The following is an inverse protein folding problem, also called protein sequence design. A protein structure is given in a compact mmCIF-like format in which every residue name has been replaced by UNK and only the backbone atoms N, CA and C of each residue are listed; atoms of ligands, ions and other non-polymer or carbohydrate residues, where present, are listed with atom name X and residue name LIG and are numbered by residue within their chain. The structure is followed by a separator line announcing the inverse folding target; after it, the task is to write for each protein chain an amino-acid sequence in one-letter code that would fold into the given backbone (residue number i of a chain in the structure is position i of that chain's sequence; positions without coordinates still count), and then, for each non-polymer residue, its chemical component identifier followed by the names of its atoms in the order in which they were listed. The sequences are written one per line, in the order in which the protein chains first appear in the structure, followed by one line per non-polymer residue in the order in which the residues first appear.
data_IF_610590533103
#
_entry.id   IF_610590533103
#
_cell.length_a   1.000
_cell.length_b   1.000
_cell.length_c   1.000
_cell.angle_alpha   90.00
_cell.angle_beta   90.00
_cell.angle_gamma   90.00
#
_symmetry.space_group_name_H-M   'P 1'
#
loop_
_entity.id
_entity.type
_entity.pdbx_description
1 polymer ?
#
# COMPACT_ATOMS: atom_id res chain seq x y z
N UNK A 1 -7.23 -0.80 -15.09
CA UNK A 1 -6.04 -1.13 -15.67
C UNK A 1 -4.74 -0.43 -15.45
N UNK A 2 -5.03 1.00 -16.44
CA UNK A 2 -4.03 2.06 -16.26
C UNK A 2 -3.63 2.16 -14.68
N UNK A 3 -3.96 2.60 -13.57
CA UNK A 3 -3.70 3.07 -12.20
C UNK A 3 -3.28 1.42 -11.59
N UNK A 4 -3.27 0.57 -11.80
CA UNK A 4 -2.91 -0.89 -11.43
C UNK A 4 -1.32 -0.60 -11.70
N UNK A 5 -1.01 -0.33 -13.23
CA UNK A 5 0.20 -0.40 -13.93
C UNK A 5 0.95 0.72 -13.81
N UNK A 6 0.29 1.82 -13.26
CA UNK A 6 1.00 2.80 -12.31
C UNK A 6 1.40 2.51 -11.06
N UNK A 7 0.41 1.95 -10.46
CA UNK A 7 0.95 1.78 -9.34
C UNK A 7 2.18 0.58 -8.92
N UNK A 8 2.07 -0.02 -9.80
CA UNK A 8 2.72 -1.97 -9.95
C UNK A 8 3.84 -1.24 -9.74
N UNK A 9 4.17 -0.07 -11.36
CA UNK A 9 5.51 0.24 -11.63
C UNK A 9 6.02 0.98 -10.33
N UNK A 10 5.95 1.74 -9.50
CA UNK A 10 6.08 2.18 -8.45
C UNK A 10 6.84 1.42 -6.92
N UNK A 11 6.51 0.00 -7.37
CA UNK A 11 6.71 -1.23 -6.29
C UNK A 11 7.41 -2.03 -7.20
N UNK A 12 7.89 -1.90 -8.45
CA UNK A 12 8.95 -2.91 -9.36
C UNK A 12 10.18 -2.24 -9.49
N UNK A 13 10.04 -0.78 -10.29
CA UNK A 13 11.23 0.03 -10.31
C UNK A 13 12.57 0.30 -8.96
N UNK A 14 11.66 0.39 -7.59
CA UNK A 14 12.22 0.21 -6.24
C UNK A 14 13.81 -0.63 -6.32
N UNK A 15 13.32 -2.10 -7.35
CA UNK A 15 14.36 -3.15 -7.37
C UNK A 15 15.64 -2.58 -7.77
N UNK A 16 15.69 -1.54 -9.01
CA UNK A 16 16.69 -1.17 -9.67
C UNK A 16 17.42 0.30 -9.12
N UNK A 17 16.33 0.69 -8.55
CA UNK A 17 16.77 2.25 -8.04
C UNK A 17 17.41 1.84 -6.76
N UNK A 18 16.94 0.94 -6.15
CA UNK A 18 17.83 0.97 -4.77
C UNK A 18 19.50 0.56 -4.74
N UNK A 19 19.67 -1.04 -6.17
CA UNK A 19 20.62 -0.81 -6.66
C UNK A 19 21.46 0.06 -7.00
N UNK A 20 20.40 1.14 -7.65
CA UNK A 20 21.49 2.35 -8.10
C UNK A 20 21.92 3.07 -7.05
N UNK A 21 20.85 3.54 -6.32
CA UNK A 21 21.16 4.37 -4.83
C UNK A 21 22.49 3.96 -3.76
N UNK A 22 22.87 2.84 -3.95
CA UNK A 22 23.67 2.06 -3.34
C UNK A 22 24.99 2.52 -3.85
N UNK A 23 25.24 2.50 -5.24
CA UNK A 23 25.91 3.15 -6.14
C UNK A 23 26.54 4.67 -5.80
N UNK A 24 25.29 5.23 -6.09
CA UNK A 24 25.46 6.80 -5.95
C UNK A 24 25.82 7.63 -4.25
N UNK A 25 25.18 6.87 -3.87
CA UNK A 25 25.09 7.19 -2.44
C UNK A 25 23.63 7.60 -2.35
N UNK A 26 23.24 7.55 -1.04
CA UNK A 26 21.90 7.81 -0.16
C UNK A 26 21.19 9.35 -0.38
N UNK A 27 22.18 10.27 -0.20
CA UNK A 27 21.80 11.41 -0.61
C UNK A 27 22.12 12.09 -1.80
N UNK A 28 22.51 12.09 -2.70
CA UNK A 28 22.49 11.75 -4.42
C UNK A 28 21.29 11.65 -4.47
N UNK A 29 20.91 10.19 -4.12
CA UNK A 29 19.33 9.08 -4.62
C UNK A 29 18.48 9.79 -3.98
N UNK A 30 18.26 10.73 -2.98
CA UNK A 30 17.41 11.62 -2.45
C UNK A 30 17.08 12.62 -3.51
N UNK A 31 18.20 13.34 -3.58
CA UNK A 31 18.64 14.85 -4.29
C UNK A 31 17.44 14.24 -4.98
N UNK A 32 18.04 13.69 -6.34
CA UNK A 32 17.78 13.04 -7.46
C UNK A 32 16.07 12.76 -6.88
N UNK A 33 15.60 12.13 -6.51
CA UNK A 33 14.17 11.32 -6.42
C UNK A 33 13.40 12.21 -5.95
N UNK A 34 13.57 13.69 -5.27
CA UNK A 34 12.37 14.71 -4.95
C UNK A 34 12.59 15.28 -5.91
N UNK A 35 14.02 15.73 -6.64
CA UNK A 35 13.78 16.73 -7.53
C UNK A 35 12.81 16.37 -9.31
N UNK A 36 12.98 14.99 -9.05
CA UNK A 36 11.99 14.23 -9.84
C UNK A 36 10.55 14.19 -9.76
N UNK A 37 10.26 14.43 -8.40
CA UNK A 37 8.97 14.36 -8.48
C UNK A 37 8.40 15.46 -8.16
N UNK A 38 9.05 16.52 -7.34
CA UNK A 38 9.12 17.81 -8.23
C UNK A 38 8.29 18.61 -9.58
N UNK A 39 9.31 18.10 -10.21
CA UNK A 39 9.06 18.34 -11.58
C UNK A 39 7.83 17.88 -12.16
N UNK A 40 7.57 16.35 -11.39
CA UNK A 40 6.79 15.60 -12.38
C UNK A 40 5.48 15.90 -12.13
N UNK A 41 5.39 16.19 -10.76
CA UNK A 41 4.24 16.83 -9.93
C UNK A 41 3.86 18.49 -10.37
N UNK A 42 4.66 18.96 -11.16
CA UNK A 42 4.84 20.51 -11.48
C UNK A 42 3.81 20.23 -12.66
N UNK A 43 4.96 19.50 -13.94
CA UNK A 43 3.89 19.13 -15.16
C UNK A 43 3.01 18.34 -15.04
N UNK A 44 1.87 17.83 -14.07
CA UNK A 44 1.34 17.53 -13.95
C UNK A 44 -0.16 18.93 -13.63
N UNK A 45 0.74 19.64 -12.69
CA UNK A 45 0.04 20.68 -12.64
C UNK A 45 -0.49 21.98 -14.06
N UNK A 46 0.88 21.90 -14.32
CA UNK A 46 0.59 22.50 -15.63
C UNK A 46 -0.15 22.45 -16.83
N UNK A 47 -0.22 21.26 -17.07
CA UNK A 47 -0.66 20.82 -18.11
C UNK A 47 -1.69 19.67 -18.34
N UNK A 48 -2.98 19.60 -19.09
CA UNK A 48 -3.91 18.69 -19.65
C UNK A 48 -3.55 17.68 -20.98
N UNK A 49 -2.47 17.78 -21.53
CA UNK A 49 -2.65 17.29 -22.68
C UNK A 49 -1.60 15.98 -22.53
N UNK A 50 -2.23 14.52 -23.34
CA UNK A 50 -1.61 13.58 -22.91
C UNK A 50 -0.31 13.16 -22.57
N UNK A 51 0.70 13.51 -23.91
CA UNK A 51 1.99 12.96 -23.85
C UNK A 51 2.56 13.96 -22.66
N UNK A 52 2.54 15.24 -22.05
CA UNK A 52 3.13 15.95 -21.15
C UNK A 52 2.82 15.43 -19.85
N UNK A 53 1.13 14.98 -19.59
CA UNK A 53 0.88 13.75 -18.17
C UNK A 53 1.62 12.54 -18.29
N UNK A 54 1.69 12.27 -19.49
CA UNK A 54 2.82 10.46 -19.40
C UNK A 54 3.95 11.25 -19.00
N UNK A 55 4.78 11.64 -19.99
CA UNK A 55 6.11 12.54 -18.93
C UNK A 55 5.99 12.47 -17.47
N UNK A 56 5.17 13.47 -16.59
CA UNK A 56 4.96 13.78 -15.39
C UNK A 56 4.52 12.53 -14.81
N UNK A 57 3.71 11.60 -15.09
CA UNK A 57 3.65 10.49 -14.45
C UNK A 57 5.07 9.52 -14.44
N UNK A 58 5.88 9.64 -15.27
CA UNK A 58 6.92 9.04 -15.87
C UNK A 58 8.04 9.29 -14.70
N UNK A 59 8.05 10.80 -14.75
CA UNK A 59 9.26 11.67 -13.43
C UNK A 59 8.61 11.17 -12.17
N UNK A 60 7.56 10.82 -11.74
CA UNK A 60 6.93 10.83 -10.64
C UNK A 60 6.98 9.04 -10.08
N UNK A 61 7.05 8.20 -11.04
CA UNK A 61 7.44 7.01 -11.00
C UNK A 61 9.03 6.46 -10.31
N UNK A 62 9.99 7.23 -11.67
CA UNK A 62 11.07 7.27 -11.32
C UNK A 62 11.60 7.84 -9.86
N UNK A 63 11.27 8.97 -9.45
CA UNK A 63 11.37 9.50 -8.19
C UNK A 63 10.99 8.79 -7.40
N UNK A 64 9.63 8.51 -7.17
CA UNK A 64 8.95 7.19 -6.04
C UNK A 64 9.81 6.79 -6.32
N UNK A 65 10.50 6.01 -6.92
CA UNK A 65 11.24 4.96 -6.97
C UNK A 65 12.53 5.09 -6.38
N UNK A 66 13.31 5.76 -5.87
CA UNK A 66 13.87 6.10 -5.28
C UNK A 66 13.68 6.32 -3.89
N UNK A 67 12.64 6.89 -3.45
CA UNK A 67 12.75 6.92 -1.67
C UNK A 67 12.57 6.23 -1.24
N UNK A 68 11.70 5.07 -1.59
CA UNK A 68 11.60 4.11 -0.48
C UNK A 68 12.61 3.47 -0.31
N UNK A 69 13.44 2.41 -1.10
CA UNK A 69 14.70 1.74 -1.12
C UNK A 69 15.82 2.59 -0.14
N UNK A 70 15.74 4.22 -0.20
CA UNK A 70 16.64 5.11 0.19
C UNK A 70 16.56 5.15 2.15
N UNK A 71 15.47 5.32 2.31
CA UNK A 71 14.86 5.50 3.23
C UNK A 71 15.02 4.14 3.98
N UNK A 72 14.26 3.76 3.77
CA UNK A 72 14.10 1.91 4.50
C UNK A 72 15.94 2.00 4.80
N UNK A 73 16.69 1.45 3.65
CA UNK A 73 17.77 1.67 3.54
C UNK A 73 18.96 2.40 4.69
N UNK A 74 18.86 3.53 5.18
CA UNK A 74 18.93 4.75 5.95
C UNK A 74 18.11 4.36 6.99
N UNK A 75 17.28 3.64 7.33
CA UNK A 75 16.52 3.44 8.78
C UNK A 75 17.32 1.68 9.03
N UNK A 76 17.62 0.87 7.88
CA UNK A 76 18.39 0.27 8.66
C UNK A 76 20.00 -0.15 8.85
N UNK A 77 20.81 0.67 8.12
CA UNK A 77 21.73 1.27 8.71
C UNK A 77 22.28 1.58 9.94
N UNK A 78 20.96 2.84 10.45
CA UNK A 78 21.02 3.63 11.26
C UNK A 78 20.26 2.95 12.61
N UNK A 79 20.58 1.55 12.77
CA UNK A 79 19.89 0.49 13.94
C UNK A 79 20.77 -0.80 13.68
N UNK A 80 20.87 -1.04 14.67
CA UNK A 80 21.39 -2.27 15.28
C UNK A 80 20.11 -3.34 15.07
N UNK A 81 20.60 -4.81 15.21
CA UNK A 81 19.69 -5.94 15.16
C UNK A 81 19.12 -5.94 16.14
N UNK A 82 19.41 -5.31 17.44
CA UNK A 82 18.42 -4.99 18.49
C UNK A 82 17.14 -3.96 18.19
N UNK A 83 17.20 -3.16 18.36
CA UNK A 83 16.80 -1.99 17.85
C UNK A 83 16.02 -1.73 16.55
N UNK A 84 15.97 -2.65 15.37
CA UNK A 84 15.42 -2.86 13.61
C UNK A 84 14.62 -2.77 13.78
N UNK A 85 13.62 -3.15 14.90
CA UNK A 85 11.79 -3.72 14.42
C UNK A 85 11.31 -2.40 14.88
N UNK A 86 12.16 -1.97 16.27
CA UNK A 86 11.43 -0.48 16.63
C UNK A 86 11.55 0.33 15.70
N UNK A 87 12.60 0.48 15.01
CA UNK A 87 13.52 1.86 13.84
C UNK A 87 12.61 1.85 12.65
N UNK A 88 12.23 0.47 12.22
CA UNK A 88 10.89 0.52 11.08
C UNK A 88 9.56 0.80 11.80
N UNK A 89 8.86 0.36 12.97
CA UNK A 89 8.08 0.88 13.36
C UNK A 89 7.67 2.24 13.22
N UNK A 90 8.75 3.50 13.64
CA UNK A 90 8.98 4.48 13.90
C UNK A 90 8.58 5.37 12.46
N UNK A 91 9.33 4.63 11.76
CA UNK A 91 9.39 4.86 10.11
C UNK A 91 8.11 4.73 9.78
N UNK A 92 7.35 3.12 9.97
CA UNK A 92 6.54 3.14 9.49
C UNK A 92 5.15 4.02 10.44
N UNK A 93 5.20 4.18 10.81
CA UNK A 93 4.47 5.90 12.19
C UNK A 93 4.65 7.02 10.86
N UNK A 94 5.91 7.45 11.29
CA UNK A 94 5.84 8.69 10.23
C UNK A 94 5.43 8.50 8.84
N UNK A 95 5.55 7.72 8.17
CA UNK A 95 5.13 7.38 6.82
C UNK A 95 3.85 7.67 7.01
N UNK A 96 2.96 6.45 7.80
CA UNK A 96 1.91 6.97 7.54
C UNK A 96 1.07 8.58 8.63
N UNK A 97 1.61 9.28 9.14
CA UNK A 97 1.13 10.70 9.90
C UNK A 97 1.22 11.63 8.64
N UNK A 98 2.53 11.20 7.68
CA UNK A 98 2.17 11.92 6.29
C UNK A 98 1.03 11.77 5.58
N UNK A 99 0.79 10.15 5.05
CA UNK A 99 -0.03 9.92 4.26
C UNK A 99 -1.53 10.34 5.26
N UNK A 100 -2.10 10.28 6.58
CA UNK A 100 -2.84 11.08 7.13
C UNK A 100 -3.11 12.64 6.65
N UNK A 101 -2.12 13.12 6.95
CA UNK A 101 -2.19 14.54 7.03
C UNK A 101 -2.20 14.63 5.59
N UNK A 102 -1.49 14.37 4.38
CA UNK A 102 -1.98 14.67 2.90
C UNK A 102 -3.22 14.26 2.27
N UNK A 103 -4.11 13.05 2.77
CA UNK A 103 -5.52 13.06 2.37
C UNK A 103 -6.10 13.80 3.05
N UNK A 104 -6.10 14.13 4.49
CA UNK A 104 -6.69 15.09 5.05
C UNK A 104 -6.79 16.64 4.84
N UNK A 105 -5.90 16.85 4.07
CA UNK A 105 -5.35 18.20 3.50
C UNK A 105 -5.60 18.66 1.80
N UNK A 106 -5.83 17.06 1.11
CA UNK A 106 -6.13 16.97 -0.05
C UNK A 106 -7.45 16.61 -0.49
N UNK A 107 -8.05 16.29 0.16
CA UNK A 107 -9.59 16.29 0.49
C UNK A 107 -10.25 17.30 0.22
N UNK A 108 -10.67 18.90 1.38
CA UNK A 108 -10.84 19.65 0.91
C UNK A 108 -10.15 20.77 -0.14
N UNK A 109 -9.54 20.55 -0.48
CA UNK A 109 -8.69 21.29 -1.50
C UNK A 109 -9.34 21.26 -2.67
N UNK A 110 -9.61 19.24 -2.77
CA UNK A 110 -9.87 19.22 -4.20
C UNK A 110 -11.04 19.74 -4.44
N UNK A 111 -12.03 19.39 -3.06
CA UNK A 111 -13.47 20.13 -3.54
C UNK A 111 -13.03 21.60 -3.42
N UNK A 112 -12.85 22.49 -2.73
CA UNK A 112 -13.07 23.85 -1.97
C UNK A 112 -11.98 24.79 -3.51
N UNK A 113 -11.10 24.51 -4.59
CA UNK A 113 -9.81 24.86 -4.98
C UNK A 113 -9.67 24.03 -6.20
N UNK A 114 -10.32 22.78 -6.47
CA UNK A 114 -10.30 22.02 -7.86
C UNK A 114 -9.61 20.83 -8.13
N UNK A 115 -9.69 19.92 -8.99
CA UNK A 115 -8.87 18.96 -8.90
C UNK A 115 -7.43 19.28 -9.58
N UNK A 116 -7.40 20.21 -10.02
CA UNK A 116 -5.77 20.91 -10.38
C UNK A 116 -4.70 21.52 -9.54
N UNK A 117 -5.45 21.97 -8.29
CA UNK A 117 -4.17 21.82 -7.32
C UNK A 117 -3.45 20.59 -6.51
N UNK A 118 -4.36 19.94 -6.48
CA UNK A 118 -3.47 18.78 -6.01
C UNK A 118 -2.17 18.50 -6.23
N UNK A 119 -1.86 18.58 -7.34
CA UNK A 119 -0.45 18.74 -7.93
C UNK A 119 0.29 19.50 -7.70
N UNK A 120 0.03 20.62 -7.86
CA UNK A 120 0.71 21.87 -7.01
C UNK A 120 1.23 21.70 -5.69
N UNK A 121 0.31 21.25 -4.55
CA UNK A 121 0.41 21.03 -3.16
C UNK A 121 1.68 19.36 -2.94
N UNK A 122 1.63 18.53 -4.44
CA UNK A 122 2.05 17.15 -4.40
C UNK A 122 3.76 17.95 -5.11
N UNK A 123 3.68 18.71 -5.66
CA UNK A 123 5.01 19.71 -5.99
C UNK A 123 5.55 20.01 -5.19
N UNK A 124 5.25 21.31 -4.58
CA UNK A 124 5.51 22.09 -3.19
C UNK A 124 6.14 20.58 -2.11
N UNK A 125 5.50 19.98 -1.69
CA UNK A 125 5.83 19.36 -1.07
C UNK A 125 7.02 18.30 -1.13
N UNK A 126 6.98 18.16 -2.57
CA UNK A 126 8.60 17.38 -2.57
C UNK A 126 9.41 18.19 -2.81
N UNK A 127 9.67 19.60 -3.63
CA UNK A 127 9.83 20.44 -3.17
C UNK A 127 11.00 21.22 -1.65
N UNK A 128 9.60 21.05 -0.73
CA UNK A 128 10.38 21.42 0.59
C UNK A 128 11.13 20.11 1.47
N UNK A 129 10.45 18.31 0.71
CA UNK A 129 11.86 17.33 1.12
C UNK A 129 12.72 18.00 0.66
N UNK A 130 12.82 18.41 -0.82
CA UNK A 130 14.27 18.08 -1.26
C UNK A 130 15.26 19.48 -0.86
N UNK A 131 14.93 20.25 -0.56
CA UNK A 131 15.48 21.53 0.56
C UNK A 131 15.77 20.99 2.06
N UNK A 132 14.78 20.20 2.60
CA UNK A 132 15.68 19.80 3.72
C UNK A 132 16.63 18.23 3.42
N UNK A 133 16.46 17.67 2.32
CA UNK A 133 17.57 16.97 2.20
C UNK A 133 19.03 17.46 1.67
N UNK A 134 19.15 18.70 0.94
CA UNK A 134 19.89 19.66 0.89
C UNK A 134 20.44 20.17 1.84
N UNK A 135 19.59 20.40 2.81
CA UNK A 135 20.37 21.30 3.99
C UNK A 135 20.27 20.39 5.22
N UNK A 136 19.82 19.48 5.84
CA UNK A 136 19.87 18.49 7.13
C UNK A 136 20.39 17.27 6.75
N UNK A 137 19.74 16.46 5.88
CA UNK A 137 19.92 15.48 5.82
C UNK A 137 21.59 14.69 5.51
N UNK A 138 22.08 14.43 6.27
CA UNK A 138 23.15 13.36 6.15
C UNK A 138 23.16 11.78 6.65
N UNK A 139 24.15 11.42 5.30
CA UNK A 139 23.66 9.89 5.52
C UNK A 139 24.62 9.27 6.56
N UNK A 140 24.20 8.29 6.72
CA UNK A 140 24.85 6.89 7.96
C UNK A 140 26.66 7.14 8.06
N UNK A 141 27.56 7.15 8.46
CA UNK A 141 28.73 7.51 8.58
C UNK A 141 29.33 6.15 8.14
N UNK A 142 28.92 5.17 8.14
CA UNK A 142 29.13 3.80 7.92
C UNK A 142 29.52 4.07 6.23
N UNK A 143 31.46 3.75 6.25
CA UNK A 143 31.60 3.49 5.16
C UNK A 143 31.73 4.29 3.66
N UNK A 144 31.97 5.25 2.98
CA UNK A 144 32.03 5.37 2.33
C UNK A 144 32.01 3.87 1.06
N UNK A 145 31.16 3.26 0.79
CA UNK A 145 31.06 2.10 0.47
C UNK A 145 31.62 2.22 -1.18
N UNK A 146 32.74 2.07 -1.82
CA UNK A 146 33.41 1.97 -2.57
C UNK A 146 32.21 1.49 -4.00
N UNK A 147 32.11 2.52 -4.74
CA UNK A 147 31.16 2.70 -6.00
C UNK A 147 31.09 1.15 -6.32
N UNK A 148 29.79 0.14 -6.29
CA UNK A 148 29.87 -1.34 -6.51
C UNK A 148 29.76 -1.11 -8.52
N UNK A 149 31.32 -2.04 -8.61
CA UNK A 149 30.98 -2.31 -10.06
C UNK A 149 29.80 -3.06 -10.72
N UNK A 150 28.96 -2.65 -11.83
CA UNK A 150 27.74 -3.09 -12.33
C UNK A 150 27.55 -4.90 -12.05
N UNK A 151 28.65 -5.41 -12.29
CA UNK A 151 28.54 -6.94 -11.67
C UNK A 151 28.45 -7.51 -10.55
N UNK A 152 28.86 -6.85 -9.63
CA UNK A 152 28.57 -6.75 -7.89
C UNK A 152 26.89 -6.55 -7.95
N UNK A 153 26.11 -5.65 -8.85
CA UNK A 153 24.77 -5.32 -8.37
C UNK A 153 24.16 -6.72 -9.06
N UNK A 154 24.23 -6.82 -10.35
CA UNK A 154 23.56 -7.41 -10.73
C UNK A 154 23.25 -9.08 -10.57
N UNK A 155 24.99 -9.42 -9.33
CA UNK A 155 24.75 -10.15 -8.55
C UNK A 155 24.27 -10.51 -7.39
N UNK A 156 24.06 -9.09 -6.93
CA UNK A 156 22.97 -8.93 -5.72
C UNK A 156 21.67 -8.79 -5.84
N UNK A 157 21.27 -8.61 -7.27
CA UNK A 157 19.80 -9.09 -7.90
C UNK A 157 19.68 -10.24 -8.05
N UNK A 158 20.31 -10.99 -8.62
CA UNK A 158 20.32 -12.34 -9.09
C UNK A 158 20.23 -13.38 -7.74
N UNK A 159 21.03 -12.91 -6.31
CA UNK A 159 20.97 -13.86 -5.62
C UNK A 159 19.46 -13.52 -4.34
N UNK A 160 19.06 -12.04 -4.50
CA UNK A 160 17.87 -11.86 -4.14
C UNK A 160 16.69 -12.73 -4.68
N UNK A 161 16.43 -13.16 -6.39
CA UNK A 161 15.39 -13.56 -7.08
C UNK A 161 16.10 -14.99 -6.82
N UNK A 162 16.84 -15.84 -6.45
CA UNK A 162 17.32 -17.18 -6.13
C UNK A 162 16.85 -17.26 -4.89
N UNK A 163 16.51 -16.49 -4.12
CA UNK A 163 16.60 -16.96 -2.36
C UNK A 163 14.74 -17.06 -2.49
N UNK A 164 14.53 -18.58 -2.81
CA UNK A 164 13.41 -19.03 -2.87
C UNK A 164 12.38 -19.13 -1.34
N UNK A 165 12.96 -18.81 -0.97
CA UNK A 165 12.84 -18.97 0.48
C UNK A 165 11.78 -16.93 1.06
N UNK A 166 12.75 -16.54 0.34
CA UNK A 166 12.11 -15.15 0.53
C UNK A 166 11.24 -14.73 -1.06
N UNK A 167 11.21 -14.75 -1.77
CA UNK A 167 11.17 -15.21 -3.25
C UNK A 167 9.30 -15.86 -2.99
N UNK A 168 8.88 -16.56 -2.21
CA UNK A 168 7.99 -17.54 -1.54
C UNK A 168 7.59 -16.82 -0.58
N UNK A 169 7.88 -16.14 0.13
CA UNK A 169 7.17 -14.94 1.03
C UNK A 169 6.42 -13.58 0.27
N UNK A 170 7.47 -13.14 -0.36
CA UNK A 170 7.35 -11.92 -0.87
C UNK A 170 5.73 -12.41 -1.81
N UNK A 171 5.84 -13.60 -2.74
CA UNK A 171 4.37 -13.90 -3.37
C UNK A 171 2.85 -14.39 -2.60
N UNK A 172 3.42 -15.02 -1.76
CA UNK A 172 2.23 -14.96 -0.30
C UNK A 172 1.73 -13.98 0.28
N UNK A 173 2.71 -13.00 0.50
CA UNK A 173 2.36 -11.78 1.45
C UNK A 173 2.02 -10.95 0.40
N UNK A 174 1.56 -11.03 -1.30
CA UNK A 174 1.21 -10.19 -2.14
C UNK A 174 -0.20 -10.00 -1.78
N UNK A 175 -1.18 -11.45 -1.41
CA UNK A 175 -2.30 -11.41 -1.24
C UNK A 175 -2.71 -10.75 -0.37
N UNK A 176 -1.92 -9.99 0.97
CA UNK A 176 -2.32 -9.54 2.13
C UNK A 176 -2.66 -8.13 1.23
N UNK A 177 -1.44 -7.75 0.64
CA UNK A 177 -1.44 -6.38 -0.29
C UNK A 177 -2.49 -6.39 -1.16
N UNK A 178 -2.94 -7.23 -1.81
CA UNK A 178 -4.06 -7.27 -2.96
C UNK A 178 -5.37 -6.98 -2.28
N UNK A 179 -5.36 -7.33 -1.00
CA UNK A 179 -6.72 -6.96 0.09
C UNK A 179 -6.63 -5.22 0.10
N UNK A 180 -5.40 -5.26 0.77
CA UNK A 180 -5.18 -3.88 1.48
C UNK A 180 -4.96 -2.76 0.17
N UNK A 181 -5.18 -3.39 -1.00
CA UNK A 181 -4.94 -2.37 -2.41
C UNK A 181 -6.48 -1.75 -2.55
N UNK A 182 -7.63 -2.79 -1.68
CA UNK A 182 -8.41 -1.99 -2.15
C UNK A 182 -9.33 -0.70 -1.92
N UNK A 183 -8.81 0.10 -0.95
CA UNK A 183 -8.98 0.86 -0.29
C UNK A 183 -8.68 1.68 -1.30
N UNK A 184 -7.90 1.85 -2.50
CA UNK A 184 -7.70 2.59 -3.75
C UNK A 184 -8.13 2.58 -4.79
N UNK A 185 -8.47 0.51 -4.90
CA UNK A 185 -9.27 0.35 -6.27
C UNK A 185 -11.00 0.19 -6.13
N UNK A 186 -11.40 -0.54 -5.45
CA UNK A 186 -12.52 -1.41 -5.20
C UNK A 186 -13.49 -0.11 -4.11
N UNK A 187 -12.99 -0.08 -3.23
CA UNK A 187 -13.67 0.62 -1.80
C UNK A 187 -14.31 2.21 -2.18
N UNK A 188 -13.48 3.14 -2.96
CA UNK A 188 -14.29 4.52 -3.12
C UNK A 188 -15.06 4.38 -4.35
N UNK A 189 -15.12 3.41 -5.46
CA UNK A 189 -16.20 3.05 -6.25
C UNK A 189 -17.50 2.27 -5.92
N UNK A 190 -17.67 1.19 -4.78
CA UNK A 190 -17.85 0.44 -4.35
C UNK A 190 -19.06 1.68 -3.24
N UNK A 191 -18.46 2.76 -2.39
CA UNK A 191 -19.06 3.48 -1.90
C UNK A 191 -19.86 4.42 -2.77
N UNK A 192 -19.38 4.98 -3.45
CA UNK A 192 -19.76 5.87 -3.92
C UNK A 192 -21.38 5.59 -5.05
N UNK A 193 -21.03 4.21 -5.49
CA UNK A 193 -22.02 3.44 -6.19
C UNK A 193 -23.37 2.42 -5.18
N UNK A 194 -23.16 2.79 -4.25
CA UNK A 194 -23.99 2.10 -2.82
C UNK A 194 -24.04 2.63 -1.81
N UNK A 195 -23.72 3.81 -1.68
CA UNK A 195 -23.96 5.03 -0.40
C UNK A 195 -24.30 6.11 -1.06
N UNK A 196 -23.61 6.31 -2.23
CA UNK A 196 -23.92 7.85 -2.72
C UNK A 196 -22.88 8.84 -2.58
N UNK A 197 -22.96 9.97 -3.58
CA UNK A 197 -21.75 10.87 -3.59
C UNK A 197 -21.43 11.98 -2.34
N UNK A 198 -22.91 11.91 -1.20
CA UNK A 198 -22.63 12.33 -0.11
C UNK A 198 -21.39 11.56 0.76
N UNK A 199 -21.16 10.37 0.50
CA UNK A 199 -19.92 9.77 1.21
C UNK A 199 -19.19 10.09 0.38
N UNK A 200 -17.86 10.37 0.85
CA UNK A 200 -16.26 10.89 0.49
C UNK A 200 -15.34 9.49 0.46
N UNK A 201 -14.85 8.86 -0.15
CA UNK A 201 -13.93 7.61 -0.09
C UNK A 201 -12.50 8.01 0.68
N UNK A 202 -12.14 9.44 0.44
CA UNK A 202 -10.96 9.73 1.02
C UNK A 202 -10.95 9.76 2.48
N UNK A 203 -12.06 10.10 2.96
CA UNK A 203 -12.12 9.73 4.74
C UNK A 203 -12.30 8.60 4.83
N UNK A 204 -12.90 7.46 4.64
CA UNK A 204 -12.63 6.08 4.41
C UNK A 204 -10.87 5.95 4.65
N UNK A 205 -10.26 6.08 3.40
CA UNK A 205 -9.29 5.58 3.42
C UNK A 205 -8.10 6.05 4.41
N UNK A 206 -8.39 7.34 4.89
CA UNK A 206 -7.60 7.82 6.39
C UNK A 206 -7.54 7.09 7.76
N UNK A 207 -8.66 6.05 7.37
CA UNK A 207 -8.75 5.01 8.71
C UNK A 207 -7.69 4.42 8.76
N UNK A 208 -7.01 4.17 7.48
CA UNK A 208 -6.15 2.86 7.75
C UNK A 208 -4.55 3.57 8.30
N UNK A 209 -4.47 4.97 7.70
CA UNK A 209 -3.20 5.18 8.54
C UNK A 209 -3.28 5.86 10.02
N UNK A 210 -4.09 6.52 9.85
CA UNK A 210 -4.95 6.59 11.48
C UNK A 210 -4.44 5.19 12.93
N UNK A 211 -5.09 4.95 12.28
CA UNK A 211 -5.17 3.03 13.27
C UNK A 211 -3.32 2.75 12.57
N UNK A 212 -2.51 2.75 11.70
CA UNK A 212 -1.30 2.66 11.74
C UNK A 212 -0.42 3.84 13.26
N UNK A 213 -1.01 4.81 12.72
CA UNK A 213 -0.30 5.38 13.77
C UNK A 213 -0.22 5.48 15.14
N UNK A 214 -1.62 5.48 15.44
CA UNK A 214 -1.96 4.91 17.08
C UNK A 214 -1.04 3.24 17.54
N UNK A 215 -1.07 2.31 16.99
CA UNK A 215 -0.94 1.27 17.45
C UNK A 215 0.12 0.93 16.94
N UNK A 216 0.86 0.91 15.40
CA UNK A 216 1.80 0.76 15.25
C UNK A 216 3.17 0.38 16.29
N UNK A 217 3.35 1.03 16.87
CA UNK A 217 5.18 1.34 17.51
C UNK A 217 4.46 0.15 18.76
N UNK A 218 3.44 0.19 19.31
CA UNK A 218 2.60 -0.53 20.54
C UNK A 218 2.52 -2.32 20.08
N UNK A 219 1.73 -2.78 18.92
CA UNK A 219 2.32 -3.79 18.53
C UNK A 219 3.12 -4.55 18.00
N UNK A 220 4.28 -3.37 17.49
CA UNK A 220 5.76 -3.91 17.31
C UNK A 220 6.52 -4.68 18.51
N UNK A 221 5.84 -3.65 19.94
CA UNK A 221 6.81 -4.06 21.22
C UNK A 221 6.48 -4.86 21.56
N UNK A 222 5.09 -5.11 21.61
CA UNK A 222 4.14 -6.28 22.12
C UNK A 222 4.63 -8.03 21.23
N UNK A 223 5.33 -7.67 19.84
CA UNK A 223 5.46 -8.64 19.12
C UNK A 223 7.31 -8.90 18.75
N UNK A 224 8.29 -8.10 19.58
CA UNK A 224 9.36 -8.16 19.35
C UNK A 224 10.19 -9.06 19.77
N UNK A 225 9.83 -9.89 20.06
CA UNK A 225 10.73 -11.14 20.61
C UNK A 225 9.71 -12.21 19.85
N UNK A 226 8.76 -11.70 19.17
CA UNK A 226 8.52 -12.83 18.03
C UNK A 226 9.28 -13.49 16.82
N UNK A 227 9.23 -14.88 16.66
CA UNK A 227 9.71 -14.92 15.00
C UNK A 227 8.79 -13.75 14.05
N UNK A 228 9.40 -13.44 12.67
CA UNK A 228 8.75 -12.51 12.05
C UNK A 228 7.63 -13.58 11.29
N UNK A 229 7.47 -14.68 10.97
CA UNK A 229 6.74 -15.53 10.48
C UNK A 229 5.90 -15.43 11.54
N UNK A 230 5.94 -15.50 12.66
CA UNK A 230 4.57 -15.44 13.43
C UNK A 230 3.35 -14.61 13.37
N UNK A 231 4.46 -13.03 13.44
CA UNK A 231 3.99 -11.69 13.47
C UNK A 231 2.85 -11.84 11.93
N UNK A 232 3.58 -12.36 11.16
CA UNK A 232 2.77 -12.09 9.33
C UNK A 232 2.05 -13.53 9.19
N UNK A 233 2.26 -14.41 10.35
CA UNK A 233 0.37 -15.47 10.03
C UNK A 233 -0.42 -14.60 10.97
N UNK A 234 -0.43 -13.73 11.98
CA UNK A 234 -1.35 -13.17 12.82
C UNK A 234 -2.16 -11.95 11.65
N UNK A 235 -1.21 -11.41 10.83
CA UNK A 235 -1.97 -10.45 9.48
C UNK A 235 -2.77 -10.70 8.99
N UNK A 236 -2.43 -12.19 8.27
CA UNK A 236 -3.03 -13.20 7.37
C UNK A 236 -4.12 -13.56 7.63
N UNK A 237 -4.34 -13.89 9.28
CA UNK A 237 -5.65 -14.55 9.64
C UNK A 237 -6.50 -13.26 10.20
N UNK A 238 -6.00 -12.07 10.04
CA UNK A 238 -6.85 -10.67 10.42
C UNK A 238 -7.15 -9.94 9.03
N UNK A 239 -6.52 -10.46 7.72
CA UNK A 239 -6.86 -9.67 6.70
C UNK A 239 -8.20 -10.30 6.02
N UNK A 240 -8.51 -11.55 6.07
CA UNK A 240 -9.98 -12.09 5.27
C UNK A 240 -11.10 -11.37 5.98
N UNK A 241 -10.45 -11.29 8.08
CA UNK A 241 -11.89 -10.51 8.28
C UNK A 241 -11.99 -8.98 7.81
N UNK A 242 -11.23 -8.48 7.44
CA UNK A 242 -11.28 -7.13 6.94
C UNK A 242 -12.63 -7.16 5.77
N UNK A 243 -12.43 -7.94 4.97
CA UNK A 243 -13.38 -8.50 3.59
C UNK A 243 -14.31 -8.51 4.91
N UNK A 244 -14.57 -9.60 5.03
CA UNK A 244 -16.25 -9.91 6.19
C UNK A 244 -16.53 -9.36 6.37
N UNK A 245 -15.98 -7.94 7.11
CA UNK A 245 -16.92 -7.19 7.83
C UNK A 245 -17.41 -6.07 6.52
N UNK A 246 -16.59 -5.51 5.65
CA UNK A 246 -16.55 -4.77 4.46
C UNK A 246 -18.11 -5.63 3.84
N UNK A 247 -18.33 -6.83 3.36
CA UNK A 247 -19.19 -7.72 3.27
C UNK A 247 -20.68 -7.28 3.80
N UNK A 248 -20.44 -7.93 5.28
CA UNK A 248 -21.53 -7.61 5.99
C UNK A 248 -22.40 -6.47 6.13
N UNK A 249 -22.14 -5.07 5.99
CA UNK A 249 -22.78 -4.03 5.22
C UNK A 249 -24.22 -4.22 4.35
N UNK A 250 -24.16 -5.10 3.59
CA UNK A 250 -25.59 -5.79 2.73
C UNK A 250 -26.57 -6.80 3.71
N UNK A 251 -25.99 -6.96 4.96
CA UNK A 251 -26.72 -7.99 5.73
C UNK A 251 -27.08 -6.94 7.27
N UNK A 252 -26.93 -5.98 6.66
CA UNK A 252 -27.57 -4.56 8.03
C UNK A 252 -28.14 -4.13 7.30
N UNK A 253 -30.16 -4.14 7.36
CA UNK A 253 -30.99 -3.17 7.26
C UNK A 253 -31.08 -1.43 7.78
N UNK A 254 -31.06 -0.87 7.22
CA UNK A 254 -31.41 0.79 7.64
C UNK A 254 -30.00 0.96 8.65
N UNK A 255 -30.29 2.62 9.16
CA UNK A 255 -29.08 3.07 9.51
C UNK A 255 -28.85 2.34 11.03
N UNK A 256 -27.40 2.06 11.03
CA UNK A 256 -27.02 1.88 12.94
C UNK A 256 -26.73 2.65 13.69
N UNK A 257 -27.46 2.79 15.10
CA UNK A 257 -27.73 3.87 15.92
C UNK A 257 -26.01 3.99 16.90
N UNK A 258 -25.04 4.74 16.79
CA UNK A 258 -23.76 4.77 17.26
C UNK A 258 -24.03 6.24 18.38
N UNK A 259 -24.43 5.69 19.48
CA UNK A 259 -24.32 7.09 20.66
C UNK A 259 -24.83 8.27 20.22
N UNK A 260 -26.30 7.88 19.49
CA UNK A 260 -27.03 9.07 19.08
C UNK A 260 -26.81 9.80 17.51
N UNK A 261 -25.75 8.99 17.30
CA UNK A 261 -25.89 9.45 15.20
C UNK A 261 -26.21 7.89 14.57
N UNK A 262 -26.80 8.40 13.35
CA UNK A 262 -27.51 7.71 12.56
C UNK A 262 -26.32 6.55 11.63
N UNK A 263 -25.63 6.01 11.88
CA UNK A 263 -24.58 5.94 10.58
C UNK A 263 -24.84 5.05 9.66
N UNK A 264 -24.51 5.05 7.99
CA UNK A 264 -24.79 4.34 7.21
C UNK A 264 -24.35 2.65 7.46
N UNK A 265 -24.62 1.17 7.01
CA UNK A 265 -23.85 0.44 7.32
C UNK A 265 -23.14 0.65 6.34
N UNK A 266 -22.68 0.89 5.17
CA UNK A 266 -21.69 0.42 4.66
C UNK A 266 -20.55 1.50 5.37
N UNK A 267 -20.88 2.78 5.75
CA UNK A 267 -19.89 3.37 6.24
C UNK A 267 -19.36 3.20 7.70
N UNK A 268 -20.08 2.33 8.34
CA UNK A 268 -19.73 1.29 10.01
C UNK A 268 -18.81 0.31 9.65
N UNK A 269 -19.27 -0.87 8.39
CA UNK A 269 -18.38 -2.25 8.09
C UNK A 269 -17.08 -1.58 7.41
N UNK A 270 -17.25 -0.56 6.01
CA UNK A 270 -16.04 -0.20 5.65
C UNK A 270 -15.33 0.62 7.05
N UNK A 271 -15.64 1.23 8.15
CA UNK A 271 -14.34 1.33 8.97
C UNK A 271 -13.99 0.62 9.63
N UNK A 272 -15.17 -0.29 10.17
CA UNK A 272 -14.65 -1.69 11.14
C UNK A 272 -13.16 -2.46 10.24
N UNK A 273 -13.50 -2.69 8.68
CA UNK A 273 -12.91 -3.60 7.98
C UNK A 273 -11.51 -2.80 7.85
N UNK A 274 -11.48 -1.56 7.21
CA UNK A 274 -10.31 -0.84 7.10
C UNK A 274 -9.52 -0.34 8.83
N UNK A 275 -10.16 -0.58 9.83
CA UNK A 275 -9.60 -0.81 10.97
C UNK A 275 -8.92 -2.40 11.52
N UNK A 276 -9.58 -3.15 10.80
CA UNK A 276 -8.93 -4.39 10.99
C UNK A 276 -7.51 -4.13 9.87
N UNK A 277 -7.15 -3.89 8.62
CA UNK A 277 -6.51 -4.37 7.92
C UNK A 277 -5.67 -3.13 8.32
N UNK A 278 -5.82 -2.25 8.80
CA UNK A 278 -4.36 -1.14 9.50
C UNK A 278 -4.07 -1.83 10.86
N UNK A 279 -4.56 -2.39 11.92
CA UNK A 279 -4.53 -3.36 12.89
C UNK A 279 -3.25 -4.58 12.43
N UNK A 280 -3.77 -5.26 11.36
CA UNK A 280 -2.82 -6.20 10.23
C UNK A 280 -1.71 -5.55 9.94
N UNK A 281 -1.51 -4.80 9.24
CA UNK A 281 -0.66 -3.73 8.85
C UNK A 281 0.25 -3.89 9.31
N UNK A 282 -0.06 -3.56 11.12
CA UNK A 282 0.88 -3.39 11.83
C UNK A 282 1.89 -4.77 12.65
N UNK A 283 0.80 -5.98 12.47
CA UNK A 283 1.68 -7.07 12.92
C UNK A 283 2.43 -7.81 11.53
N UNK A 284 2.34 -6.68 10.19
CA UNK A 284 2.63 -7.31 8.77
C UNK A 284 4.34 -6.29 8.88
N UNK A 285 3.54 -5.40 9.00
CA UNK A 285 4.46 -4.35 7.78
C UNK A 285 6.07 -4.83 8.68
N UNK A 286 6.53 -3.90 10.06
CA UNK A 286 7.49 -4.11 10.66
C UNK A 286 8.33 -5.23 10.49
N UNK A 287 7.87 -6.66 10.67
CA UNK A 287 8.27 -7.77 10.87
C UNK A 287 8.57 -8.19 9.53
N UNK A 288 8.02 -8.09 8.28
CA UNK A 288 8.61 -8.40 7.14
C UNK A 288 9.87 -7.39 6.90
N UNK A 289 9.72 -6.26 6.61
CA UNK A 289 10.89 -5.89 6.82
C UNK A 289 12.27 -6.16 7.33
N UNK A 290 12.04 -6.36 8.78
CA UNK A 290 12.84 -6.87 9.82
C UNK A 290 13.61 -8.49 9.24
N UNK A 291 12.34 -9.50 8.68
CA UNK A 291 12.65 -10.60 7.66
C UNK A 291 13.63 -10.36 6.47
N UNK A 292 13.08 -9.31 5.75
CA UNK A 292 13.40 -8.76 4.60
C UNK A 292 15.10 -8.42 5.06
N UNK A 293 15.70 -7.30 5.59
CA UNK A 293 16.72 -7.04 5.58
C UNK A 293 17.92 -7.81 6.84
N UNK A 294 17.42 -9.17 7.03
CA UNK A 294 17.64 -10.39 7.51
C UNK A 294 18.15 -11.51 6.70
N UNK A 295 17.82 -11.41 5.61
CA UNK A 295 18.16 -11.90 4.35
C UNK A 295 19.35 -11.28 3.08
N UNK A 296 19.93 -10.10 3.79
CA UNK A 296 20.66 -9.43 3.05
C UNK A 296 21.96 -9.15 3.17
N UNK A 297 23.13 -10.33 2.41
CA UNK A 297 24.71 -10.25 2.67
C UNK A 297 24.56 -8.73 2.95
N UNK A 298 25.97 -8.27 3.64
CA UNK A 298 26.37 -7.17 4.28
C UNK A 298 26.66 -6.53 2.79
N UNK A 299 25.83 -5.17 2.91
CA UNK A 299 26.06 -3.74 2.01
C UNK A 299 25.03 -4.58 0.28
N UNK A 300 24.42 -5.22 0.79
CA UNK A 300 23.53 -5.25 -0.29
C UNK A 300 22.35 -5.00 0.33
N UNK A 301 21.53 -4.14 0.81
CA UNK A 301 20.41 -4.03 2.17
C UNK A 301 19.49 -2.94 1.13
N UNK A 302 20.24 -2.68 -0.27
CA UNK A 302 18.98 -1.68 -1.25
C UNK A 302 18.20 -2.58 -1.98
N UNK A 303 19.50 -3.41 -2.41
CA UNK A 303 18.23 -4.50 -3.54
C UNK A 303 17.60 -5.11 -2.87
N UNK A 304 17.86 -5.86 -1.29
CA UNK A 304 17.17 -7.26 -0.85
C UNK A 304 16.07 -6.08 -0.33
N UNK A 305 15.87 -5.19 0.59
CA UNK A 305 14.65 -4.08 0.89
C UNK A 305 14.18 -3.41 -0.45
N UNK A 306 14.66 -3.48 -1.81
CA UNK A 306 13.61 -3.07 -3.05
C UNK A 306 13.35 -4.39 -3.26
N UNK A 307 13.85 -5.43 -3.15
CA UNK A 307 13.32 -6.86 -3.98
C UNK A 307 11.74 -7.08 -2.91
N UNK A 308 11.49 -7.28 -1.41
CA UNK A 308 11.13 -6.90 -0.76
C UNK A 308 9.74 -6.58 -1.18
N UNK A 309 9.58 -5.20 -1.93
CA UNK A 309 8.42 -4.21 -2.18
C UNK A 309 7.59 -5.02 -3.25
N UNK A 310 8.50 -5.80 -4.19
CA UNK A 310 7.85 -6.86 -5.26
C UNK A 310 6.39 -7.36 -5.00
N UNK A 311 6.19 -8.03 -3.59
CA UNK A 311 4.77 -8.41 -3.60
C UNK A 311 3.77 -7.34 -3.29
N UNK A 312 3.87 -6.10 -3.35
CA UNK A 312 3.23 -4.87 -3.56
C UNK A 312 3.04 -4.73 -4.83
N UNK A 313 4.02 -4.84 -5.86
CA UNK A 313 3.82 -4.52 -7.30
C UNK A 313 2.82 -5.62 -7.88
N UNK A 314 3.22 -7.15 -7.53
CA UNK A 314 2.18 -7.77 -8.02
C UNK A 314 0.59 -7.93 -7.23
N UNK A 315 0.57 -7.31 -6.23
CA UNK A 315 -0.25 -6.94 -5.13
C UNK A 315 -1.33 -6.17 -6.38
N UNK A 316 -0.64 -4.82 -6.66
CA UNK A 316 -1.34 -3.76 -7.18
C UNK A 316 -1.76 -4.04 -8.76
N UNK A 317 -0.81 -4.77 -9.24
CA UNK A 317 -1.48 -5.58 -10.79
C UNK A 317 -2.38 -6.24 -10.77
N UNK A 318 -2.16 -7.33 -9.81
CA UNK A 318 -3.25 -8.25 -10.43
C UNK A 318 -5.37 -8.01 -9.34
N UNK A 319 -4.03 -7.15 -7.93
CA UNK A 319 -5.36 -6.26 -7.22
C UNK A 319 -6.56 -5.88 -8.27
N UNK A 320 -5.92 -4.92 -8.95
CA UNK A 320 -6.20 -4.00 -9.93
C UNK A 320 -7.34 -4.36 -10.73
N UNK A 321 -6.69 -5.34 -11.55
CA UNK A 321 -7.43 -6.06 -12.64
C UNK A 321 -8.53 -6.88 -12.42
N UNK A 322 -8.26 -7.33 -11.29
CA UNK A 322 -9.45 -8.50 -10.72
C UNK A 322 -10.30 -7.41 -9.78
N UNK A 323 -10.31 -6.20 -9.53
CA UNK A 323 -11.39 -5.33 -9.06
C UNK A 323 -11.80 -4.94 -10.27
N UNK A 324 -11.49 -4.53 -11.09
CA UNK A 324 -11.64 -3.98 -12.57
C UNK A 324 -12.90 -5.69 -12.96
N UNK A 325 -12.69 -6.47 -13.24
CA UNK A 325 -13.54 -7.22 -13.31
C UNK A 325 -14.79 -7.93 -12.09
N UNK A 326 -14.36 -7.60 -11.10
CA UNK A 326 -15.24 -7.88 -9.57
C UNK A 326 -16.39 -6.34 -9.88
N UNK A 327 -16.25 -5.31 -9.84
CA UNK A 327 -16.74 -4.04 -10.42
C UNK A 327 -17.92 -4.06 -11.12
N UNK A 328 -17.16 -4.04 -12.33
CA UNK A 328 -17.70 -4.13 -13.37
C UNK A 328 -19.31 -5.80 -13.52
N UNK A 329 -18.67 -6.86 -12.72
CA UNK A 329 -19.60 -7.62 -12.63
C UNK A 329 -20.85 -7.82 -11.52
N UNK A 330 -20.39 -6.81 -10.46
CA UNK A 330 -21.65 -6.44 -8.88
C UNK A 330 -21.69 -5.72 -8.89
N UNK A 331 -20.88 -4.53 -9.33
CA UNK A 331 -21.11 -3.15 -8.63
C UNK A 331 -20.73 -2.27 -10.30
N UNK A 332 -21.43 -2.64 -11.26
CA UNK A 332 -20.93 -1.77 -12.44
C UNK A 332 -20.97 -0.42 -12.31
N UNK A 333 -20.76 0.09 -13.06
CA UNK A 333 -20.55 1.80 -13.11
C UNK A 333 -22.22 2.31 -13.49
N UNK A 334 -23.26 3.27 -13.31
CA UNK A 334 -23.80 3.07 -14.04
C UNK A 334 -24.29 4.10 -15.13
N UNK A 335 -23.42 4.59 -15.32
CA UNK A 335 -22.93 5.16 -17.09
C UNK A 335 -22.84 3.69 -17.81
N UNK A 336 -22.76 2.71 -17.42
CA UNK A 336 -22.63 1.58 -18.43
C UNK A 336 -23.60 0.96 -18.85
N UNK A 337 -25.00 1.24 -17.57
CA UNK A 337 -26.19 0.58 -17.53
C UNK A 337 -26.95 1.46 -18.47
N UNK A 338 -28.18 0.44 -18.75
CA UNK A 338 -29.84 1.06 -19.93
C UNK A 338 -30.18 1.87 -18.80
N UNK A 339 -30.30 2.81 -19.35
CA UNK A 339 -31.00 4.31 -18.68
C UNK A 339 -32.30 3.95 -17.83
N UNK A 340 -33.06 3.48 -17.85
CA UNK A 340 -33.80 2.98 -16.82
C UNK A 340 -33.33 1.97 -15.52
N UNK A 341 -31.96 1.63 -15.30
CA UNK A 341 -31.50 1.28 -14.57
C UNK A 341 -30.79 2.01 -13.58
N UNK A 342 -29.77 2.83 -14.58
CA UNK A 342 -29.46 4.03 -14.08
C UNK A 342 -30.40 5.62 -13.53
N UNK A 343 -31.73 5.23 -13.80
CA UNK A 343 -32.76 6.31 -13.45
C UNK A 343 -33.02 5.21 -12.16
N UNK A 344 -33.45 4.17 -11.71
CA UNK A 344 -33.68 3.53 -11.04
C UNK A 344 -32.45 3.29 -9.43
N UNK A 345 -31.16 3.31 -9.81
CA UNK A 345 -30.07 3.54 -9.29
C UNK A 345 -30.12 4.96 -8.50
N UNK A 346 -30.45 6.05 -8.94
CA UNK A 346 -30.58 7.86 -8.78
C UNK A 346 -31.98 7.69 -7.54
N UNK A 347 -32.86 6.82 -8.02
CA UNK A 347 -34.00 6.81 -7.38
C UNK A 347 -33.83 5.59 -5.90
N UNK A 348 -33.38 4.64 -6.25
CA UNK A 348 -32.73 3.70 -5.05
C UNK A 348 -32.05 4.82 -4.08
N UNK A 349 -30.91 5.49 -4.40
CA UNK A 349 -29.92 5.95 -3.68
C UNK A 349 -30.75 7.42 -3.03
N UNK A 350 -31.97 7.51 -3.27
CA UNK A 350 -32.42 8.75 -2.83
C UNK A 350 -33.86 8.18 -2.10
N UNK A 351 -34.27 6.77 -1.76
CA UNK A 351 -34.73 5.93 -1.09
C UNK A 351 -36.01 5.52 -1.43
N UNK A 352 -36.34 6.02 -3.05
CA UNK A 352 -37.71 6.16 -3.55
C UNK A 352 -38.05 4.85 -4.26
N UNK A 353 -36.82 3.87 -4.83
CA UNK A 353 -37.24 2.94 -5.08
C UNK A 353 -36.24 1.51 -4.55
N UNK A 354 -36.77 0.29 -5.01
CA UNK A 354 -35.92 -0.78 -4.13
C UNK A 354 -34.72 -1.04 -5.31
N UNK A 355 -33.50 -1.38 -4.41
CA UNK A 355 -32.16 -2.02 -5.05
C UNK A 355 -32.11 -2.47 -6.47
N UNK A 356 -31.90 -1.76 -7.80
CA UNK A 356 -31.33 -2.50 -8.79
C UNK A 356 -30.82 -3.85 -8.71
N UNK A 357 -31.70 -5.18 -10.00
CA UNK A 357 -30.94 -6.21 -9.80
C UNK A 357 -29.48 -6.24 -9.92
N UNK A 358 -28.74 -4.99 -10.81
CA UNK A 358 -27.73 -5.04 -11.32
C UNK A 358 -27.11 -4.64 -10.23
N UNK A 359 -27.34 -4.34 -8.53
CA UNK A 359 -26.42 -3.92 -7.43
C UNK A 359 -26.76 -4.80 -6.62
N UNK A 360 -27.91 -5.53 -6.15
CA UNK A 360 -28.03 -6.67 -5.56
C UNK A 360 -27.22 -7.82 -4.89
N UNK A 361 -26.29 -7.87 -5.88
CA UNK A 361 -25.13 -8.62 -5.02
C UNK A 361 -23.64 -8.04 -5.58
N UNK A 362 -23.53 -6.74 -5.04
CA UNK A 362 -22.85 -6.06 -4.97
C UNK A 362 -21.73 -6.30 -3.96
N UNK A 363 -21.99 -7.08 -2.71
CA UNK A 363 -21.53 -7.37 -1.78
C UNK A 363 -20.22 -8.78 -1.67
N UNK A 364 -20.88 -9.18 -3.12
CA UNK A 364 -20.08 -10.43 -3.76
C UNK A 364 -18.58 -9.90 -4.14
N UNK A 365 -18.21 -8.74 -4.67
CA UNK A 365 -16.73 -8.38 -4.52
C UNK A 365 -15.88 -8.67 -3.56
N UNK A 366 -16.49 -8.38 -1.92
CA UNK A 366 -16.06 -8.77 -0.85
C UNK A 366 -15.31 -10.02 -0.67
N UNK A 367 -16.57 -11.22 -0.70
CA UNK A 367 -16.52 -12.69 -0.99
C UNK A 367 -15.26 -12.87 -1.65
N UNK A 368 -15.02 -12.37 -2.75
CA UNK A 368 -14.10 -12.95 -3.34
C UNK A 368 -12.24 -12.00 -3.02
N UNK A 369 -12.40 -11.28 -2.25
CA UNK A 369 -11.67 -11.18 -1.31
C UNK A 369 -11.41 -11.73 0.07
N UNK A 370 -12.10 -12.14 0.48
CA UNK A 370 -12.12 -13.32 1.45
C UNK A 370 -11.52 -14.25 1.25
N UNK A 371 -11.94 -14.70 -0.26
CA UNK A 371 -10.94 -15.98 -1.05
C UNK A 371 -9.67 -15.86 -1.25
N UNK A 372 -9.40 -14.59 -1.62
CA UNK A 372 -7.55 -14.09 -1.60
C UNK A 372 -6.81 -14.42 -0.24
N UNK A 373 -7.74 -14.21 0.51
CA UNK A 373 -7.08 -13.65 1.99
C UNK A 373 -7.18 -15.33 2.48
N UNK A 374 -7.86 -16.41 2.34
CA UNK A 374 -7.77 -17.59 3.08
C UNK A 374 -7.17 -18.11 2.05
N UNK A 375 -6.96 -18.59 0.82
CA UNK A 375 -5.69 -18.88 0.09
C UNK A 375 -4.50 -18.52 0.20
N UNK A 376 -3.91 -17.13 0.52
CA UNK A 376 -2.77 -16.59 1.05
C UNK A 376 -2.59 -17.40 2.46
N UNK A 377 -3.64 -17.48 3.23
CA UNK A 377 -3.35 -18.21 4.63
C UNK A 377 -3.20 -19.25 4.51
N UNK A 378 -3.48 -20.58 3.87
CA UNK A 378 -3.14 -21.38 3.72
C UNK A 378 -1.81 -21.78 3.13
N UNK A 379 -1.62 -21.38 2.12
CA UNK A 379 -0.38 -20.69 1.62
C UNK A 379 1.06 -20.61 2.30
N UNK A 380 0.79 -19.88 3.29
CA UNK A 380 1.51 -19.41 4.37
C UNK A 380 1.79 -19.94 5.38
N UNK A 381 0.41 -21.06 5.58
CA UNK A 381 0.73 -21.86 6.78
C UNK A 381 1.95 -23.81 5.91
N UNK A 382 1.40 -23.37 4.87
CA UNK A 382 2.27 -24.82 4.32
C UNK A 382 3.57 -24.08 4.14
N UNK A 383 3.90 -22.91 3.82
CA UNK A 383 5.24 -22.25 3.87
C UNK A 383 6.02 -22.18 5.02
N UNK A 384 5.22 -22.11 6.56
CA UNK A 384 5.91 -22.31 7.51
C UNK A 384 6.38 -23.23 7.65
N UNK A 385 5.55 -24.47 7.75
CA UNK A 385 5.55 -25.91 8.03
C UNK A 385 6.86 -26.43 6.88
N UNK A 386 6.53 -25.86 5.61
CA UNK A 386 7.78 -26.52 5.06
C UNK A 386 9.49 -25.51 4.92
N UNK A 387 9.56 -24.56 5.57
CA UNK A 387 10.73 -24.27 5.83
C UNK A 387 11.16 -24.71 7.25
N UNK A 388 10.39 -25.02 8.31
CA UNK A 388 10.55 -25.19 9.59
C UNK A 388 11.60 -27.09 9.53
N UNK A 389 10.47 -27.34 8.33
CA UNK A 389 10.68 -29.41 8.32
C UNK A 389 12.38 -29.32 7.61
N UNK A 390 12.47 -28.11 6.44
CA UNK A 390 13.94 -27.97 5.93
C UNK A 390 14.98 -27.51 7.35
N UNK A 391 14.60 -26.34 8.04
CA UNK A 391 15.25 -26.39 8.78
C UNK A 391 15.62 -27.58 9.97
N UNK A 392 14.88 -28.60 10.53
CA UNK A 392 14.81 -29.44 11.13
C UNK A 392 16.23 -30.24 10.62
N UNK A 393 15.81 -30.72 9.13
CA UNK A 393 16.84 -31.46 8.87
C UNK A 393 17.75 -31.05 8.23
N UNK A 394 18.70 -29.62 8.30
CA UNK A 394 19.84 -29.70 8.71
C UNK A 394 20.56 -29.25 9.50
N UNK A 395 19.77 -29.37 11.08
CA UNK A 395 20.46 -29.53 12.27
C UNK A 395 20.85 -31.00 12.60
N UNK A 396 19.72 -31.88 11.95
CA UNK A 396 20.32 -33.05 12.57
C UNK A 396 21.34 -33.66 11.58
#
# INVERSE_FOLDING_TARGET
VVAGLFGGWIYLVPFFTGAAADRMGFRKALILAFALLTVGYGTLGMVTTLTPVLIGLGLIVLGGAFVKPVITGTVSKSSDSFNRARAFSIFYMVVNIGSFTGKTIVAPMRIQMGVETVPWFSAGSSLLALILVLLIYRPPEDGAEQPRNMRETLQGMWMAMSNLRFLGLILITAGFWAIQGQLYASMPDYVLRMAGETYKPEWYANVNPLVVVLFVVAITQMVRKWKPENSILVAMVMIPFSAVAMASSAFIEGPVNIFGLAVHPITLMMVIGISIQGLAECFLSPKYLEYASKQDPPGKEGVFLGFAHINTFFAWIFGFIFSGFLLKKYCPEPTTLPDAIAVQHTQWLAGQAPIPEAYAHAHYLWFAYIGVGLISLVLLIGYIWFTRRLDARRMG
#
